data_IF_805308835028
#
_entry.id   IF_805308835028
#
_cell.length_a   1.000
_cell.length_b   1.000
_cell.length_c   1.000
_cell.angle_alpha   90.00
_cell.angle_beta   90.00
_cell.angle_gamma   90.00
#
_symmetry.space_group_name_H-M   'P 1'
#
loop_
_entity.id
_entity.type
_entity.pdbx_description
1 polymer ?
#
# COMPACT_ATOMS: atom_id res chain seq x y z
N UNK A 1 -27.01 -9.39 -13.98
CA UNK A 1 -25.58 -9.84 -14.07
C UNK A 1 -24.94 -8.69 -13.64
N UNK A 2 -23.89 -9.09 -12.24
CA UNK A 2 -23.19 -7.83 -11.98
C UNK A 2 -21.74 -7.48 -12.98
N UNK A 3 -22.26 -6.22 -12.76
CA UNK A 3 -21.03 -5.65 -13.71
C UNK A 3 -19.51 -6.02 -12.65
N UNK A 4 -18.55 -6.79 -13.41
CA UNK A 4 -17.36 -7.15 -13.02
C UNK A 4 -16.51 -5.65 -12.92
N UNK A 5 -16.18 -4.60 -11.52
CA UNK A 5 -15.47 -3.36 -12.20
C UNK A 5 -14.17 -3.95 -12.24
N UNK A 6 -13.42 -3.71 -12.99
CA UNK A 6 -11.91 -3.98 -13.32
C UNK A 6 -11.46 -2.96 -12.79
N UNK A 7 -10.46 -3.03 -11.74
CA UNK A 7 -9.56 -1.79 -11.37
C UNK A 7 -8.45 -1.70 -12.30
N UNK A 8 -8.31 -1.00 -13.19
CA UNK A 8 -7.47 -0.66 -14.08
C UNK A 8 -6.14 -0.02 -13.63
N UNK A 9 -4.96 -0.60 -12.70
CA UNK A 9 -3.94 -0.20 -12.53
C UNK A 9 -3.02 0.23 -13.47
N UNK A 10 -3.82 0.71 -15.02
CA UNK A 10 -2.98 1.18 -15.96
C UNK A 10 -2.34 2.65 -15.62
N UNK A 11 -1.07 2.79 -16.05
CA UNK A 11 -0.15 3.96 -15.65
C UNK A 11 -0.51 4.78 -17.21
N UNK A 12 -0.80 6.04 -16.54
CA UNK A 12 -0.83 7.60 -17.18
C UNK A 12 -0.66 8.30 -15.88
N UNK A 13 0.35 8.97 -15.42
CA UNK A 13 0.32 10.47 -14.69
C UNK A 13 1.45 11.04 -14.12
N UNK A 14 2.23 11.57 -14.99
CA UNK A 14 2.89 12.32 -14.77
C UNK A 14 3.30 13.29 -13.47
N UNK A 15 3.74 13.14 -12.41
CA UNK A 15 4.75 13.94 -11.92
C UNK A 15 5.15 14.77 -12.18
N UNK A 16 5.13 15.90 -12.94
CA UNK A 16 6.65 17.06 -13.09
C UNK A 16 6.65 17.69 -12.69
N UNK A 17 7.59 18.02 -12.12
CA UNK A 17 8.23 18.95 -11.56
C UNK A 17 8.97 18.39 -9.96
N UNK A 18 9.54 17.03 -10.46
CA UNK A 18 11.08 17.05 -9.35
C UNK A 18 12.40 16.80 -9.91
N UNK A 19 13.08 18.04 -9.43
CA UNK A 19 14.58 18.74 -9.87
C UNK A 19 15.24 17.39 -10.52
N UNK A 20 16.22 17.20 -10.94
CA UNK A 20 17.24 15.97 -11.36
C UNK A 20 18.11 15.45 -10.28
N UNK A 21 17.76 14.85 -9.25
CA UNK A 21 17.96 14.21 -8.48
C UNK A 21 18.86 12.98 -8.84
N UNK A 22 20.09 13.02 -8.67
CA UNK A 22 21.16 11.34 -9.04
C UNK A 22 20.25 10.45 -8.79
N UNK A 23 20.15 9.62 -9.50
CA UNK A 23 19.53 8.09 -9.86
C UNK A 23 19.28 7.41 -8.42
N UNK A 24 18.35 7.43 -7.78
CA UNK A 24 18.15 7.57 -6.38
C UNK A 24 17.12 6.92 -6.57
N UNK A 25 16.61 5.66 -5.92
CA UNK A 25 15.29 4.81 -5.86
C UNK A 25 14.43 4.83 -5.00
N UNK A 26 14.63 6.09 -3.77
CA UNK A 26 14.10 6.54 -2.86
C UNK A 26 13.69 8.31 -3.39
N UNK A 27 12.58 8.69 -2.47
CA UNK A 27 12.41 10.24 -3.34
C UNK A 27 11.62 10.92 -1.70
N UNK A 28 11.85 12.00 -1.16
CA UNK A 28 11.42 13.00 -0.49
C UNK A 28 10.03 13.70 -1.09
N UNK A 29 9.08 13.88 -0.91
CA UNK A 29 7.74 14.46 -1.29
C UNK A 29 7.83 15.70 -0.11
N UNK A 30 7.57 17.09 -0.40
CA UNK A 30 6.62 17.85 0.32
C UNK A 30 5.26 17.46 0.37
N UNK A 31 4.23 17.95 1.69
CA UNK A 31 2.84 18.89 1.05
C UNK A 31 2.29 19.17 0.17
N UNK A 32 3.50 19.70 -0.79
CA UNK A 32 3.28 20.76 -1.75
C UNK A 32 2.70 19.64 -3.05
N UNK A 33 3.93 19.14 -3.07
CA UNK A 33 4.48 17.66 -4.44
C UNK A 33 2.57 16.58 -4.24
N UNK A 34 3.13 16.34 -2.92
CA UNK A 34 1.52 15.28 -2.70
C UNK A 34 0.18 15.91 -2.77
N UNK A 35 0.13 17.14 -2.64
CA UNK A 35 -1.09 17.79 -3.00
C UNK A 35 -1.11 18.56 -4.76
N UNK A 36 -0.32 18.88 -5.52
CA UNK A 36 -0.12 18.51 -6.94
C UNK A 36 -0.17 17.53 -7.29
N UNK A 37 0.76 16.32 -7.40
CA UNK A 37 -0.07 15.00 -7.64
C UNK A 37 -1.27 14.70 -8.12
N UNK A 38 -2.20 15.09 -9.19
CA UNK A 38 -2.86 14.43 -9.94
C UNK A 38 -3.24 12.93 -9.69
N UNK A 39 -4.56 12.79 -8.68
CA UNK A 39 -4.95 11.55 -8.91
C UNK A 39 -6.01 11.41 -10.46
N UNK A 40 -5.93 10.08 -10.82
CA UNK A 40 -6.93 9.81 -11.53
C UNK A 40 -8.83 10.07 -11.38
N UNK A 41 -9.81 10.39 -12.27
CA UNK A 41 -10.50 10.49 -12.05
C UNK A 41 -11.29 9.89 -11.17
N UNK A 42 -10.97 8.26 -11.38
CA UNK A 42 -11.60 7.04 -10.57
C UNK A 42 -11.18 7.45 -9.38
N UNK A 43 -10.10 7.70 -8.92
CA UNK A 43 -9.47 7.50 -7.59
C UNK A 43 -9.71 8.55 -6.91
N UNK A 44 -10.23 9.79 -7.80
CA UNK A 44 -10.64 11.27 -6.91
C UNK A 44 -12.90 10.72 -6.50
N UNK A 45 -13.19 10.11 -7.42
CA UNK A 45 -14.73 9.68 -7.20
C UNK A 45 -14.16 8.74 -6.12
N UNK A 46 -13.90 7.93 -5.94
CA UNK A 46 -14.03 6.51 -5.06
C UNK A 46 -13.54 7.52 -3.30
N UNK A 47 -12.22 8.56 -3.72
CA UNK A 47 -11.75 9.35 -2.07
C UNK A 47 -13.28 10.31 -2.46
N UNK A 48 -14.16 10.82 -3.13
CA UNK A 48 -14.91 11.64 -2.68
C UNK A 48 -16.06 10.69 -2.03
N UNK A 49 -16.46 9.58 -2.48
CA UNK A 49 -17.69 8.61 -2.21
C UNK A 49 -17.06 8.15 -1.06
N UNK A 50 -15.71 7.33 -0.52
CA UNK A 50 -15.04 7.51 0.76
C UNK A 50 -15.67 8.72 1.98
N UNK A 51 -14.87 9.71 1.30
CA UNK A 51 -15.22 11.08 2.28
C UNK A 51 -17.12 11.35 2.61
N UNK A 52 -17.75 11.15 1.45
CA UNK A 52 -19.38 10.91 1.50
C UNK A 52 -19.81 10.28 2.38
N UNK A 53 -19.29 8.73 2.79
CA UNK A 53 -19.66 7.47 3.64
C UNK A 53 -19.45 8.30 4.75
N UNK A 54 -18.54 8.67 5.27
CA UNK A 54 -17.91 8.57 6.31
C UNK A 54 -18.34 10.68 7.03
N UNK A 55 -18.67 11.07 5.86
CA UNK A 55 -19.86 12.74 6.80
C UNK A 55 -20.81 11.86 7.15
N UNK A 56 -21.64 11.29 6.20
CA UNK A 56 -23.00 10.46 7.05
C UNK A 56 -23.00 9.67 7.51
N UNK A 57 -21.55 8.97 8.11
CA UNK A 57 -22.00 8.24 9.24
C UNK A 57 -21.25 9.14 10.67
N UNK A 58 -20.61 10.14 10.33
CA UNK A 58 -20.71 11.37 11.66
C UNK A 58 -22.39 12.33 12.04
N UNK A 59 -23.13 12.30 10.94
CA UNK A 59 -24.50 12.67 10.75
C UNK A 59 -25.36 12.30 11.24
N UNK A 60 -25.43 10.93 10.89
CA UNK A 60 -26.43 9.95 11.21
C UNK A 60 -26.17 8.75 12.48
N UNK A 61 -24.95 8.77 12.61
CA UNK A 61 -24.97 7.51 13.22
C UNK A 61 -24.62 6.06 12.64
N UNK A 62 -23.71 5.26 13.21
CA UNK A 62 -22.92 4.03 12.48
C UNK A 62 -24.13 3.03 12.87
N UNK A 63 -25.55 3.56 13.01
CA UNK A 63 -26.42 2.26 13.34
C UNK A 63 -26.95 1.78 12.03
N UNK A 64 -26.73 1.89 11.02
CA UNK A 64 -27.46 1.89 9.65
C UNK A 64 -26.41 0.40 9.14
N UNK A 65 -27.29 -0.71 8.60
CA UNK A 65 -26.52 -2.14 8.21
C UNK A 65 -25.72 -1.11 7.15
N UNK A 66 -26.25 -0.82 6.22
CA UNK A 66 -25.83 -0.34 4.93
C UNK A 66 -24.37 0.38 5.22
N UNK A 67 -23.92 1.34 6.19
CA UNK A 67 -23.32 1.98 6.66
C UNK A 67 -21.83 1.03 7.32
N UNK A 68 -21.96 0.06 7.90
CA UNK A 68 -21.32 -1.16 8.63
C UNK A 68 -20.69 -1.69 6.99
N UNK A 69 -21.59 -2.16 6.13
CA UNK A 69 -21.54 -2.95 4.96
C UNK A 69 -20.42 -2.12 4.46
N UNK A 70 -21.04 -0.95 4.05
CA UNK A 70 -19.89 0.67 2.44
C UNK A 70 -18.33 0.45 3.76
N UNK A 71 -18.07 0.54 5.18
CA UNK A 71 -16.82 0.61 5.58
C UNK A 71 -16.16 -0.65 5.69
N UNK A 72 -16.45 -1.88 5.70
CA UNK A 72 -16.02 -3.29 5.72
C UNK A 72 -15.96 -3.26 4.16
N UNK A 73 -16.00 -2.71 3.33
CA UNK A 73 -15.95 -3.10 1.91
C UNK A 73 -14.45 -2.06 1.35
N UNK A 74 -14.64 -0.53 2.31
CA UNK A 74 -13.73 0.31 2.30
C UNK A 74 -12.78 -0.54 3.26
N UNK A 75 -12.63 -0.98 3.92
CA UNK A 75 -11.51 -2.26 5.06
C UNK A 75 -10.61 -2.75 4.09
N UNK A 76 -11.70 -3.80 3.44
CA UNK A 76 -11.20 -5.21 2.10
C UNK A 76 -10.64 -4.53 0.84
N UNK A 77 -11.02 -3.02 0.50
CA UNK A 77 -10.19 -2.70 -0.46
C UNK A 77 -9.11 -1.93 -0.25
N UNK A 78 -8.91 -1.04 0.72
CA UNK A 78 -7.75 -0.89 1.03
C UNK A 78 -6.96 -1.45 1.61
N UNK A 79 -7.24 -2.68 2.30
CA UNK A 79 -6.01 -3.97 2.01
C UNK A 79 -5.78 -4.51 1.07
N UNK A 80 -6.31 -4.78 0.32
CA UNK A 80 -6.20 -4.92 -1.37
C UNK A 80 -5.03 -3.98 -1.84
N UNK A 81 -5.36 -2.88 -1.51
CA UNK A 81 -4.69 -2.26 -2.72
C UNK A 81 -3.67 -1.84 -1.72
N UNK A 82 -3.09 -2.02 -0.73
CA UNK A 82 -1.82 -2.26 0.47
C UNK A 82 -1.16 -3.51 0.32
N UNK A 83 -1.66 -4.52 -0.59
CA UNK A 83 -1.03 -5.87 -0.62
C UNK A 83 -0.26 -5.59 -2.19
N UNK A 84 -1.72 -5.69 -3.14
CA UNK A 84 -0.92 -5.00 -4.68
C UNK A 84 0.10 -4.24 -4.96
N UNK A 85 0.06 -2.77 -4.04
CA UNK A 85 1.40 -1.90 -3.41
C UNK A 85 2.84 -2.41 -2.55
N UNK A 86 2.33 -3.92 -1.84
CA UNK A 86 3.51 -4.79 -1.87
C UNK A 86 4.10 -5.28 -2.87
N UNK A 87 3.35 -6.07 -3.37
CA UNK A 87 3.38 -7.00 -4.45
C UNK A 87 4.67 -6.03 -5.52
N UNK A 88 4.12 -5.04 -5.78
CA UNK A 88 4.60 -3.74 -6.79
C UNK A 88 6.18 -3.31 -6.47
N UNK A 89 6.08 -3.10 -5.00
CA UNK A 89 7.66 -2.66 -4.06
C UNK A 89 8.13 -3.66 -4.45
N UNK A 90 8.05 -5.40 -4.32
CA UNK A 90 8.72 -6.21 -3.94
C UNK A 90 9.34 -6.48 -5.54
N UNK A 91 8.67 -6.13 -6.86
CA UNK A 91 8.97 -6.09 -8.09
C UNK A 91 10.21 -5.31 -8.31
N UNK A 92 9.88 -3.89 -7.91
CA UNK A 92 10.56 -2.71 -8.63
C UNK A 92 11.97 -2.70 -7.65
N UNK A 93 12.02 -2.95 -6.57
CA UNK A 93 13.02 -3.17 -5.54
C UNK A 93 13.56 -4.58 -4.88
N UNK A 94 15.22 -4.54 -4.46
CA UNK A 94 15.56 -5.10 -3.80
C UNK A 94 16.52 -4.51 -2.74
N UNK A 95 16.71 -5.14 -1.19
CA UNK A 95 17.47 -4.62 -0.33
C UNK A 95 18.95 -5.49 -0.38
N UNK A 96 19.76 -4.21 -0.25
CA UNK A 96 20.87 -4.70 -0.90
C UNK A 96 21.72 -3.75 0.96
N UNK A 97 22.73 -4.35 0.98
CA UNK A 97 23.66 -4.19 1.81
C UNK A 97 25.34 -3.62 1.28
N UNK A 98 25.12 -2.09 2.13
CA UNK A 98 26.27 -1.48 1.35
C UNK A 98 27.67 -1.97 1.55
N UNK A 99 28.56 -2.42 0.67
CA UNK A 99 29.97 -3.38 1.32
C UNK A 99 30.56 -2.54 2.18
N UNK A 100 30.88 -0.68 2.26
CA UNK A 100 31.87 -0.58 3.35
C UNK A 100 31.19 -0.03 4.75
N UNK A 101 30.07 -0.11 5.13
CA UNK A 101 29.11 0.72 6.03
C UNK A 101 27.88 -0.73 6.67
N UNK A 102 27.98 -1.28 6.09
CA UNK A 102 27.02 -2.68 6.02
C UNK A 102 25.48 -1.58 6.47
N UNK A 103 25.10 -1.30 5.71
CA UNK A 103 24.01 -0.37 5.82
C UNK A 103 22.94 -0.84 4.95
N UNK A 104 22.06 -1.19 4.93
CA UNK A 104 21.02 -1.47 4.04
C UNK A 104 20.39 -0.09 3.12
N UNK A 105 20.06 -0.28 1.92
CA UNK A 105 19.58 0.08 1.01
C UNK A 105 18.86 -0.58 0.10
N UNK A 106 18.23 0.07 -0.63
CA UNK A 106 16.83 -0.06 -2.00
C UNK A 106 17.79 0.12 -2.99
N UNK A 107 17.78 -0.77 -3.59
CA UNK A 107 18.25 -0.79 -5.22
C UNK A 107 17.10 -1.39 -5.98
N UNK A 108 17.08 -0.94 -7.61
CA UNK A 108 16.24 -1.34 -8.57
C UNK A 108 16.55 -2.35 -8.80
N UNK A 109 15.15 -3.18 -8.86
CA UNK A 109 15.78 -4.67 -9.82
C UNK A 109 16.06 -4.37 -10.77
N UNK A 110 16.79 -5.37 -11.76
CA UNK A 110 16.92 -5.57 -13.16
C UNK A 110 16.24 -5.16 -14.04
N UNK A 111 16.11 -3.96 -14.86
CA UNK A 111 14.67 -3.96 -15.86
C UNK A 111 13.81 -3.23 -15.31
N UNK A 112 13.68 -1.95 -13.90
CA UNK A 112 12.91 -1.62 -13.39
C UNK A 112 14.11 -0.17 -12.92
N UNK A 113 13.05 0.84 -13.71
CA UNK A 113 14.02 2.65 -12.84
C UNK A 113 13.19 3.49 -12.44
N UNK A 114 13.58 4.79 -12.66
CA UNK A 114 12.79 6.02 -12.02
C UNK A 114 11.69 6.18 -12.51
N UNK A 115 10.59 5.28 -13.40
CA UNK A 115 9.66 5.78 -14.30
C UNK A 115 8.40 4.58 -13.21
N UNK A 116 9.07 3.38 -12.84
CA UNK A 116 8.51 2.50 -11.71
C UNK A 116 8.32 2.55 -10.57
N UNK A 117 9.66 3.59 -10.26
CA UNK A 117 9.57 4.63 -8.61
C UNK A 117 8.46 4.92 -8.66
N UNK A 118 7.97 5.96 -9.29
CA UNK A 118 7.60 7.24 -9.92
C UNK A 118 5.53 6.87 -9.73
N UNK A 119 5.58 5.68 -10.64
CA UNK A 119 4.14 5.09 -10.74
C UNK A 119 4.00 4.26 -8.83
N UNK A 120 4.95 3.76 -8.54
CA UNK A 120 4.91 2.95 -7.33
C UNK A 120 4.46 4.26 -6.15
N UNK A 121 5.02 5.29 -6.45
CA UNK A 121 4.43 6.37 -5.78
C UNK A 121 3.40 7.43 -6.04
N UNK A 122 3.06 7.02 -6.83
CA UNK A 122 2.06 7.72 -7.34
C UNK A 122 1.18 6.87 -7.11
N UNK A 123 0.41 5.49 -7.07
CA UNK A 123 -0.14 4.60 -5.77
C UNK A 123 -0.06 4.93 -4.53
N UNK A 124 1.23 4.95 -3.93
CA UNK A 124 1.30 5.40 -2.45
C UNK A 124 0.74 6.70 -1.95
N UNK A 125 1.02 7.97 -2.92
CA UNK A 125 0.01 8.60 -2.48
C UNK A 125 -1.55 8.54 -2.31
N UNK A 126 -2.30 7.99 -3.73
CA UNK A 126 -3.64 7.59 -3.34
C UNK A 126 -3.86 6.85 -2.03
N UNK A 127 -3.33 5.88 -1.76
CA UNK A 127 -3.00 5.63 -0.29
C UNK A 127 -2.97 5.88 0.91
N UNK A 128 -2.11 6.97 1.03
CA UNK A 128 -1.77 7.82 1.98
C UNK A 128 -3.33 8.79 1.65
N UNK A 129 -4.02 9.46 0.44
CA UNK A 129 -5.36 10.20 0.77
C UNK A 129 -5.88 9.62 1.59
N UNK A 130 -6.21 8.33 1.12
CA UNK A 130 -7.29 7.11 1.87
C UNK A 130 -7.30 7.51 3.35
N UNK A 131 -6.05 6.86 3.71
CA UNK A 131 -5.32 6.83 4.94
C UNK A 131 -5.79 8.53 5.83
N UNK A 132 -5.19 9.18 5.48
CA UNK A 132 -5.40 10.67 5.59
C UNK A 132 -6.80 11.12 5.81
N UNK A 133 -7.90 10.76 4.52
CA UNK A 133 -9.25 11.00 4.90
C UNK A 133 -9.65 10.55 6.08
N UNK A 134 -9.22 8.67 6.15
CA UNK A 134 -9.97 8.34 7.31
C UNK A 134 -9.39 9.06 8.87
N UNK A 135 -7.88 9.19 8.39
CA UNK A 135 -7.41 9.48 10.16
C UNK A 135 -8.18 11.11 10.72
N UNK A 136 -8.08 11.96 9.62
CA UNK A 136 -8.78 13.18 9.79
C UNK A 136 -10.23 12.97 10.33
N UNK A 137 -10.90 11.95 10.45
CA UNK A 137 -12.61 11.55 10.58
C UNK A 137 -11.91 10.63 11.74
N UNK A 138 -11.27 10.39 12.42
CA UNK A 138 -11.30 9.72 14.02
C UNK A 138 -11.36 10.77 15.31
N UNK A 139 -10.90 12.10 15.15
CA UNK A 139 -10.83 12.61 16.37
C UNK A 139 -12.27 12.81 16.55
N UNK A 140 -13.16 13.65 15.78
CA UNK A 140 -14.14 13.92 16.11
C UNK A 140 -15.44 12.72 16.24
N UNK A 141 -14.92 11.69 16.01
CA UNK A 141 -15.79 10.44 15.56
C UNK A 141 -16.61 9.92 17.28
N UNK A 142 -18.00 9.79 16.76
CA UNK A 142 -17.90 8.94 18.51
C UNK A 142 -17.00 7.26 18.41
N UNK A 143 -17.49 6.95 19.69
CA UNK A 143 -16.81 5.74 20.42
C UNK A 143 -16.64 4.82 19.38
N UNK A 144 -18.22 3.86 18.95
CA UNK A 144 -17.96 2.78 18.50
C UNK A 144 -18.07 3.33 16.93
N UNK A 145 -17.88 4.40 16.30
CA UNK A 145 -17.71 5.01 14.88
C UNK A 145 -15.79 5.17 14.83
N UNK A 146 -15.56 5.92 15.67
CA UNK A 146 -13.67 5.63 16.08
C UNK A 146 -13.42 4.43 16.09
N UNK A 147 -13.98 3.51 16.56
CA UNK A 147 -12.94 1.97 16.45
C UNK A 147 -13.30 1.40 15.34
N UNK A 148 -14.21 1.38 14.71
CA UNK A 148 -14.71 1.25 13.29
C UNK A 148 -13.38 1.65 11.97
N UNK A 149 -13.37 3.10 12.05
CA UNK A 149 -12.67 4.16 11.38
C UNK A 149 -10.88 3.82 11.39
N UNK A 150 -10.47 2.88 12.74
CA UNK A 150 -9.51 2.62 13.02
C UNK A 150 -9.03 1.33 12.61
N UNK A 151 -10.20 0.22 11.99
CA UNK A 151 -10.02 -1.10 11.78
C UNK A 151 -9.37 -0.94 10.30
N UNK A 152 -9.85 0.57 9.46
CA UNK A 152 -9.74 0.44 8.44
C UNK A 152 -8.06 0.38 8.44
N UNK A 153 -7.80 1.50 8.35
CA UNK A 153 -6.32 1.88 8.62
C UNK A 153 -5.14 1.13 9.61
N UNK A 154 -5.72 0.15 10.26
CA UNK A 154 -5.33 -0.31 11.23
C UNK A 154 -3.94 -1.32 10.48
N UNK A 155 -2.69 -0.78 10.78
CA UNK A 155 -1.19 -1.57 10.48
C UNK A 155 -1.04 -3.04 10.78
N UNK A 156 -1.87 -3.62 11.65
CA UNK A 156 -1.46 -5.14 11.75
C UNK A 156 -0.25 -5.47 11.08
N UNK A 157 -0.90 -5.33 10.19
CA UNK A 157 0.39 -6.48 8.58
C UNK A 157 1.48 -5.35 8.65
N UNK A 158 2.81 -6.13 8.88
CA UNK A 158 4.14 -5.55 8.85
C UNK A 158 4.13 -5.14 7.48
N UNK A 159 3.49 -5.09 6.38
CA UNK A 159 3.81 -4.50 4.98
C UNK A 159 4.88 -3.51 5.45
N UNK A 160 6.19 -3.12 4.15
CA UNK A 160 6.47 -1.74 4.01
C UNK A 160 5.93 -0.82 3.25
N UNK A 161 4.73 -1.23 3.11
CA UNK A 161 4.01 0.15 2.53
C UNK A 161 3.35 0.71 3.37
N UNK A 162 3.07 -0.01 4.73
CA UNK A 162 2.79 0.96 5.50
C UNK A 162 3.59 2.00 5.95
N UNK A 163 5.07 1.43 6.05
CA UNK A 163 5.96 2.13 6.47
C UNK A 163 6.27 3.41 5.41
N UNK A 164 6.12 3.18 4.03
CA UNK A 164 6.27 3.78 3.12
C UNK A 164 4.86 5.11 3.24
N UNK A 165 3.71 4.83 3.73
CA UNK A 165 2.75 5.71 3.57
C UNK A 165 2.79 6.43 5.17
N UNK A 166 3.68 5.84 6.63
CA UNK A 166 4.00 6.74 7.67
C UNK A 166 5.14 7.77 7.18
N UNK A 167 5.89 7.14 5.89
CA UNK A 167 6.98 7.95 5.97
C UNK A 167 6.80 9.04 4.97
N UNK A 168 5.85 8.69 4.46
CA UNK A 168 4.91 10.13 3.27
C UNK A 168 4.45 11.06 4.12
N UNK A 169 3.50 10.67 5.10
CA UNK A 169 3.41 11.52 6.30
C UNK A 169 4.18 12.09 6.88
N UNK A 170 5.30 11.87 7.31
CA UNK A 170 6.06 12.70 8.18
C UNK A 170 7.31 13.50 6.93
N UNK A 171 7.11 13.38 5.88
CA UNK A 171 7.71 13.97 4.99
C UNK A 171 9.08 13.57 4.73
N UNK A 172 9.43 12.15 4.94
CA UNK A 172 10.44 11.65 4.88
C UNK A 172 10.30 10.92 3.32
N UNK A 173 11.91 10.60 3.06
CA UNK A 173 12.15 9.41 2.04
C UNK A 173 11.02 8.11 1.55
N UNK A 174 10.45 8.05 0.43
CA UNK A 174 9.85 7.06 -0.07
C UNK A 174 10.31 6.33 -1.26
N UNK A 175 10.21 5.08 -1.10
CA UNK A 175 9.97 3.88 -0.09
C UNK A 175 11.52 4.12 0.85
N UNK A 176 10.86 3.83 1.84
CA UNK A 176 11.74 3.22 3.29
C UNK A 176 11.93 2.15 3.40
N UNK A 177 13.11 2.11 4.55
CA UNK A 177 13.69 1.13 4.83
C UNK A 177 13.28 1.02 6.19
N UNK A 178 12.70 2.47 6.92
CA UNK A 178 13.13 2.18 8.32
C UNK A 178 11.43 1.43 8.80
N UNK A 179 11.01 0.73 8.16
CA UNK A 179 9.65 -0.01 8.82
C UNK A 179 10.15 -1.02 8.69
N UNK A 180 10.19 -1.71 9.97
CA UNK A 180 10.39 -3.38 10.23
C UNK A 180 11.81 -3.95 10.60
N UNK A 181 12.95 -2.61 10.53
CA UNK A 181 14.22 -3.12 10.58
C UNK A 181 14.60 -3.90 12.73
N UNK A 182 13.64 -3.31 13.30
CA UNK A 182 13.82 -3.86 14.67
C UNK A 182 13.57 -5.46 15.31
N UNK A 183 13.45 -6.06 14.10
CA UNK A 183 13.27 -8.05 14.46
C UNK A 183 13.89 -9.06 13.57
N UNK A 184 14.45 -7.82 12.06
CA UNK A 184 15.03 -9.77 11.45
C UNK A 184 16.96 -9.38 11.00
N UNK A 185 17.05 -8.64 11.70
CA UNK A 185 18.08 -8.38 11.95
C UNK A 185 19.55 -9.30 13.15
N UNK A 186 18.88 -11.42 12.65
CA UNK A 186 19.85 -12.28 13.01
C UNK A 186 20.68 -12.05 11.92
N UNK A 187 21.95 -11.28 12.31
CA UNK A 187 23.38 -11.62 11.18
C UNK A 187 23.95 -12.94 12.19
N UNK A 188 23.70 -14.30 10.97
CA UNK A 188 23.87 -15.21 11.43
C UNK A 188 24.47 -16.22 10.43
N UNK A 189 25.74 -15.65 10.05
CA UNK A 189 26.92 -16.61 9.21
C UNK A 189 27.01 -17.79 9.93
N UNK A 190 26.25 -18.79 9.79
CA UNK A 190 27.05 -20.25 9.94
C UNK A 190 26.63 -21.27 8.64
N UNK A 191 27.96 -21.27 8.09
CA UNK A 191 27.90 -23.06 7.33
C UNK A 191 27.46 -24.19 7.94
N UNK A 192 27.29 -24.83 7.22
CA UNK A 192 27.09 -26.74 7.83
C UNK A 192 25.67 -26.82 8.33
N UNK A 193 24.75 -27.60 7.82
CA UNK A 193 25.32 -28.84 7.29
C UNK A 193 23.87 -29.90 6.66
N UNK A 194 24.06 -30.49 5.89
CA UNK A 194 22.79 -31.71 5.14
C UNK A 194 21.77 -32.03 5.98
N UNK A 195 20.78 -32.15 5.57
CA UNK A 195 19.76 -32.82 6.21
C UNK A 195 18.11 -33.31 5.94
N UNK A 196 18.15 -34.58 4.86
CA UNK A 196 16.86 -34.92 4.38
C UNK A 196 15.69 -34.80 5.71
N UNK A 197 14.56 -34.57 5.19
CA UNK A 197 13.63 -34.74 6.03
C UNK A 197 11.98 -34.26 5.40
N UNK A 198 11.42 -34.85 4.45
CA UNK A 198 9.95 -34.99 3.98
C UNK A 198 9.06 -34.67 5.55
N UNK A 199 8.18 -33.60 4.77
CA UNK A 199 6.87 -33.56 5.57
C UNK A 199 5.67 -33.38 4.74
N UNK A 200 5.36 -34.17 3.81
CA UNK A 200 3.38 -34.47 3.83
C UNK A 200 2.84 -33.24 3.30
N UNK A 201 2.13 -33.41 1.92
CA UNK A 201 1.26 -32.99 1.52
C UNK A 201 -0.09 -33.28 1.84
N UNK A 202 -1.09 -32.31 2.47
CA UNK A 202 -2.28 -32.96 2.94
C UNK A 202 -2.97 -31.68 2.20
N UNK A 203 -3.98 -32.07 0.83
CA UNK A 203 -5.08 -31.55 0.22
C UNK A 203 -6.37 -32.31 1.15
N UNK A 204 -7.66 -31.82 0.40
CA UNK A 204 -8.20 -30.56 -0.58
C UNK A 204 -9.42 -30.17 0.14
N UNK A 205 -9.63 -28.85 0.23
CA UNK A 205 -10.95 -28.17 0.67
C UNK A 205 -11.00 -27.13 -0.43
N UNK A 206 -12.18 -26.90 -0.87
CA UNK A 206 -12.88 -26.20 -1.38
C UNK A 206 -12.43 -24.96 -2.74
N UNK A 207 -13.40 -25.46 -3.66
CA UNK A 207 -14.70 -25.16 -3.81
C UNK A 207 -14.69 -23.68 -4.16
N UNK A 208 -14.90 -23.51 -5.34
CA UNK A 208 -15.47 -21.60 -5.64
C UNK A 208 -14.56 -20.93 -5.76
N UNK A 209 -13.49 -20.64 -6.53
CA UNK A 209 -12.62 -19.32 -6.74
C UNK A 209 -12.22 -19.43 -8.34
N UNK A 210 -12.68 -19.04 -8.83
CA UNK A 210 -12.93 -19.08 -10.21
C UNK A 210 -13.55 -17.97 -10.91
N UNK A 211 -12.72 -16.64 -10.39
CA UNK A 211 -12.91 -15.59 -11.09
C UNK A 211 -12.00 -14.21 -10.79
N UNK A 212 -10.98 -14.10 -10.32
CA UNK A 212 -10.36 -12.65 -9.58
C UNK A 212 -8.77 -12.95 -10.52
N UNK A 213 -8.40 -14.34 -11.40
CA UNK A 213 -7.21 -14.52 -11.96
C UNK A 213 -7.01 -13.93 -13.04
N UNK A 214 -8.16 -13.68 -13.65
CA UNK A 214 -8.62 -13.28 -15.50
C UNK A 214 -8.18 -12.32 -15.30
N UNK A 215 -7.25 -10.91 -15.16
CA UNK A 215 -7.45 -9.91 -15.65
C UNK A 215 -6.20 -9.14 -14.81
N UNK A 216 -5.44 -9.95 -13.95
CA UNK A 216 -3.68 -8.76 -13.97
C UNK A 216 -2.55 -10.01 -14.53
N UNK A 217 -2.77 -10.72 -15.83
CA UNK A 217 -1.76 -11.03 -16.61
C UNK A 217 -1.63 -10.30 -17.84
N UNK A 218 -2.42 -9.09 -18.31
CA UNK A 218 -2.41 -8.04 -19.86
C UNK A 218 -1.69 -7.01 -19.35
N UNK A 219 -0.72 -6.98 -19.68
CA UNK A 219 0.13 -5.70 -19.58
C UNK A 219 1.01 -5.51 -18.80
N UNK A 220 2.22 -6.44 -18.72
CA UNK A 220 3.60 -6.27 -18.44
C UNK A 220 4.11 -5.74 -20.07
#
# INVERSE_FOLDING_TARGET
MPACISADFSPTYSCSNIEDVKDTPCKTLSDSDINQCRLTSEQESKLNEIKSIIQYAHQKGVNTTSIKESLKELKSEFRQLIEISAELREKIYEVMIHKKTGAEMLEFRLGYDKSDRDNYINGLIYLYKIHQCVSDSIEDAPKNYKELLKKIIDTKDKSPVHGDIKSLSEGHEVPTLKYNNAKNSKSGCSCEDIGEGCCKIGGPVTGIIASILGCVVLFI
#
